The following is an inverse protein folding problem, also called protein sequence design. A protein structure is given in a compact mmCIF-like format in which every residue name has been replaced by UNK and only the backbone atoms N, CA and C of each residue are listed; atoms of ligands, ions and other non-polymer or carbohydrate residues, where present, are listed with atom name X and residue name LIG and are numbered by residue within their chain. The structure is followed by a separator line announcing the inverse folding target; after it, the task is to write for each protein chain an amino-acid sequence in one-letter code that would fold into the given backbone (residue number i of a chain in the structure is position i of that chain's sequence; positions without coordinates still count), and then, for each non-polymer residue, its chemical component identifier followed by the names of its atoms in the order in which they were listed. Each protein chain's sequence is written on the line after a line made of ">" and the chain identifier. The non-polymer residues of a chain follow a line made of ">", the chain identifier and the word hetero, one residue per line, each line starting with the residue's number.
data_IF_852984270656
#
_entry.id   IF_852984270656
#
_cell.length_a   1.000
_cell.length_b   1.000
_cell.length_c   1.000
_cell.angle_alpha   90.00
_cell.angle_beta   90.00
_cell.angle_gamma   90.00
#
_symmetry.space_group_name_H-M   'P 1'
#
loop_
_entity.id
_entity.type
_entity.pdbx_description
1 polymer ?
#
# COMPACT_ATOMS: atom_id res chain seq x y z
N UNK A 1 -60.31 27.56 24.89
CA UNK A 1 -60.19 28.05 24.07
C UNK A 1 -60.25 30.19 23.93
N UNK A 2 -59.99 31.09 22.81
CA UNK A 2 -59.30 31.24 21.97
C UNK A 2 -57.99 31.88 22.44
N UNK A 3 -56.72 31.84 21.30
CA UNK A 3 -56.33 31.39 20.18
C UNK A 3 -55.75 32.90 19.38
N UNK A 4 -54.22 33.05 19.81
CA UNK A 4 -53.39 33.68 18.96
C UNK A 4 -52.45 32.88 18.12
N UNK A 5 -53.14 33.58 17.06
CA UNK A 5 -52.22 33.40 15.98
C UNK A 5 -50.68 34.05 15.47
N UNK A 6 -49.45 33.90 15.41
CA UNK A 6 -48.35 34.49 15.39
C UNK A 6 -47.84 33.91 13.67
N UNK A 7 -48.38 34.50 12.49
CA UNK A 7 -47.70 34.67 11.28
C UNK A 7 -46.75 34.81 11.16
N UNK A 8 -45.26 34.22 11.15
CA UNK A 8 -43.98 34.38 10.92
C UNK A 8 -43.71 33.75 9.59
N UNK A 9 -43.41 35.14 8.77
CA UNK A 9 -43.26 34.67 6.74
C UNK A 9 -41.40 34.40 7.14
N UNK A 10 -41.46 33.31 6.30
CA UNK A 10 -40.20 32.57 6.24
C UNK A 10 -39.57 33.88 5.25
N UNK A 11 -38.22 34.63 5.00
CA UNK A 11 -37.36 35.15 4.14
C UNK A 11 -36.41 33.74 3.60
N UNK A 12 -36.95 33.94 2.60
CA UNK A 12 -36.06 33.23 1.65
C UNK A 12 -34.46 33.80 1.45
N UNK A 13 -33.04 33.45 2.38
CA UNK A 13 -32.29 33.96 1.90
C UNK A 13 -31.43 33.47 0.66
N UNK A 14 -30.85 34.00 -0.55
CA UNK A 14 -30.82 33.68 -1.70
C UNK A 14 -29.41 33.41 -1.86
N UNK A 15 -29.66 32.21 -2.22
CA UNK A 15 -28.33 31.25 -3.35
C UNK A 15 -27.44 32.28 -3.49
N UNK A 16 -25.96 32.64 -3.77
CA UNK A 16 -24.83 33.15 -4.21
C UNK A 16 -23.97 32.38 -4.96
N UNK A 17 -24.19 32.93 -6.69
CA UNK A 17 -23.83 32.12 -7.61
C UNK A 17 -22.07 32.14 -7.71
N UNK A 18 -21.21 31.06 -7.96
CA UNK A 18 -19.90 30.95 -8.54
C UNK A 18 -19.63 31.48 -9.31
N UNK A 19 -18.86 33.07 -9.26
CA UNK A 19 -17.95 33.49 -10.42
C UNK A 19 -16.71 32.98 -10.49
N UNK A 20 -16.28 32.20 -11.50
CA UNK A 20 -14.83 32.91 -12.14
C UNK A 20 -13.72 32.34 -11.27
N UNK A 21 -12.92 31.41 -11.44
CA UNK A 21 -11.78 30.83 -11.83
C UNK A 21 -11.21 31.17 -12.74
N UNK A 22 -9.88 31.76 -13.00
CA UNK A 22 -9.13 32.31 -13.80
C UNK A 22 -7.94 31.67 -14.37
N UNK A 23 -8.10 30.52 -15.46
CA UNK A 23 -6.55 30.13 -15.58
C UNK A 23 -5.36 30.53 -15.61
N UNK A 24 -4.16 30.71 -14.73
CA UNK A 24 -2.60 30.90 -15.14
C UNK A 24 -2.37 29.95 -16.00
N UNK A 25 -1.31 30.37 -16.89
CA UNK A 25 -0.94 29.15 -17.83
C UNK A 25 0.86 29.85 -18.18
N UNK A 26 1.38 29.14 -17.24
CA UNK A 26 3.28 29.59 -17.72
C UNK A 26 3.41 28.76 -18.70
N UNK A 27 4.32 29.35 -19.93
CA UNK A 27 4.87 28.76 -20.84
C UNK A 27 6.03 28.18 -20.46
N UNK A 28 6.42 26.93 -20.95
CA UNK A 28 7.34 26.24 -20.60
C UNK A 28 8.40 26.05 -21.95
N UNK A 29 9.32 26.79 -22.19
CA UNK A 29 10.14 26.71 -23.34
C UNK A 29 11.10 24.84 -23.65
N UNK A 30 10.47 24.60 -24.50
CA UNK A 30 10.96 22.71 -25.05
C UNK A 30 11.85 22.92 -25.78
N UNK A 31 13.43 22.82 -25.46
CA UNK A 31 14.10 22.88 -26.44
C UNK A 31 15.59 21.94 -25.93
N UNK A 32 15.64 22.85 -24.57
CA UNK A 32 17.13 22.47 -24.19
C UNK A 32 17.68 20.94 -23.54
N UNK A 33 16.53 20.44 -23.57
CA UNK A 33 16.88 19.17 -22.65
C UNK A 33 16.94 17.98 -23.51
N UNK A 34 16.48 18.03 -24.54
CA UNK A 34 16.67 16.44 -25.69
C UNK A 34 18.21 16.21 -26.61
N UNK A 35 19.33 17.93 -26.12
CA UNK A 35 20.72 17.41 -26.47
C UNK A 35 21.35 16.88 -26.03
N UNK A 36 21.54 17.42 -24.26
CA UNK A 36 22.35 16.42 -23.33
C UNK A 36 22.00 14.91 -23.12
N UNK A 37 21.14 13.86 -23.91
CA UNK A 37 20.71 12.89 -23.73
C UNK A 37 21.28 11.84 -24.86
N UNK A 38 21.63 12.61 -25.69
CA UNK A 38 22.08 12.33 -27.43
C UNK A 38 23.91 11.84 -26.90
N UNK A 39 24.33 13.13 -26.55
CA UNK A 39 26.34 13.06 -26.68
C UNK A 39 26.54 11.95 -25.37
N UNK A 40 25.49 11.99 -24.71
CA UNK A 40 26.21 10.73 -23.17
C UNK A 40 25.84 9.17 -23.84
N UNK A 41 25.14 8.76 -24.69
CA UNK A 41 24.98 7.42 -25.44
C UNK A 41 26.27 7.39 -26.69
N UNK A 42 27.31 8.66 -27.13
CA UNK A 42 28.06 8.09 -28.21
C UNK A 42 29.56 7.89 -27.44
N UNK A 43 29.34 7.87 -26.15
CA UNK A 43 30.93 7.96 -25.25
C UNK A 43 30.93 6.40 -25.11
N UNK A 44 29.90 6.06 -24.79
CA UNK A 44 29.79 4.13 -24.95
C UNK A 44 30.39 3.35 -25.64
N UNK A 45 29.69 3.57 -26.97
CA UNK A 45 30.21 2.75 -27.97
C UNK A 45 31.50 2.59 -28.11
N UNK A 46 32.70 3.24 -27.87
CA UNK A 46 33.97 3.25 -28.43
C UNK A 46 35.23 2.18 -27.61
N UNK A 47 34.54 1.88 -26.96
CA UNK A 47 35.49 0.83 -26.05
C UNK A 47 35.82 -0.98 -26.14
N UNK A 48 34.87 -1.51 -27.28
CA UNK A 48 35.24 -3.31 -27.24
C UNK A 48 35.26 -3.32 -29.19
N UNK A 49 36.61 -3.41 -29.20
CA UNK A 49 37.24 -4.31 -30.05
C UNK A 49 38.60 -4.38 -30.18
N UNK A 50 38.99 -5.61 -30.28
CA UNK A 50 40.12 -6.25 -30.92
C UNK A 50 40.88 -7.27 -30.29
N UNK A 51 40.80 -9.02 -30.76
CA UNK A 51 41.25 -9.77 -30.83
C UNK A 51 42.54 -9.77 -32.11
N UNK A 52 43.95 -10.54 -32.03
CA UNK A 52 43.97 -11.62 -32.22
C UNK A 52 45.06 -12.18 -32.03
N UNK A 53 45.62 -13.49 -31.68
CA UNK A 53 45.72 -14.30 -32.89
C UNK A 53 47.22 -15.94 -32.56
N UNK A 54 46.86 -16.75 -33.28
CA UNK A 54 47.63 -17.97 -32.79
C UNK A 54 48.89 -18.30 -32.98
N UNK A 55 49.57 -19.20 -32.44
CA UNK A 55 51.30 -19.67 -32.65
C UNK A 55 51.62 -20.97 -32.14
N UNK A 56 51.68 -21.78 -32.92
CA UNK A 56 52.14 -23.16 -32.08
C UNK A 56 54.03 -23.14 -32.17
N UNK A 57 55.01 -23.99 -31.07
CA UNK A 57 55.72 -24.78 -31.75
C UNK A 57 57.19 -23.76 -31.59
N UNK A 58 58.12 -24.60 -30.43
CA UNK A 58 59.36 -25.33 -30.80
C UNK A 58 59.99 -25.61 -29.01
N UNK A 59 60.70 -26.72 -29.30
CA UNK A 59 61.37 -27.54 -28.05
C UNK A 59 63.24 -26.17 -28.18
N UNK A 60 63.41 -26.34 -26.64
CA UNK A 60 65.07 -26.75 -26.72
C UNK A 60 65.58 -26.82 -25.03
N UNK A 61 66.13 -27.54 -25.06
CA UNK A 61 66.30 -28.42 -23.59
C UNK A 61 67.73 -27.41 -23.23
N UNK A 62 67.49 -27.49 -21.79
CA UNK A 62 69.10 -27.85 -20.59
C UNK A 62 68.76 -26.80 -19.78
N UNK A 63 69.04 -27.89 -18.33
CA UNK A 63 69.60 -27.88 -16.91
C UNK A 63 69.75 -26.07 -16.44
N UNK A 64 68.67 -25.46 -15.68
CA UNK A 64 69.31 -25.96 -14.13
C UNK A 64 68.51 -25.92 -13.37
N UNK A 65 67.77 -26.47 -12.24
CA UNK A 65 66.98 -26.19 -11.20
C UNK A 65 67.69 -24.99 -9.57
N UNK A 66 67.21 -24.64 -9.77
CA UNK A 66 66.84 -23.76 -8.28
C UNK A 66 65.87 -23.45 -7.80
N UNK A 67 64.91 -24.12 -6.52
CA UNK A 67 63.79 -24.36 -6.30
C UNK A 67 63.05 -22.88 -5.60
N UNK A 68 62.68 -22.03 -6.86
CA UNK A 68 61.99 -21.08 -6.35
C UNK A 68 60.81 -21.74 -5.27
N UNK A 69 60.80 -20.92 -3.95
CA UNK A 69 59.59 -21.58 -3.27
C UNK A 69 58.62 -20.58 -3.62
N UNK A 70 57.59 -21.30 -4.33
CA UNK A 70 56.14 -19.90 -4.81
C UNK A 70 55.47 -19.46 -2.95
N UNK A 71 55.84 -18.29 -2.94
CA UNK A 71 54.60 -17.85 -2.13
C UNK A 71 53.36 -18.47 -2.38
N UNK A 72 52.76 -18.96 -1.44
CA UNK A 72 51.39 -19.71 -1.62
C UNK A 72 50.33 -18.28 -0.73
N UNK A 73 50.04 -17.45 -2.60
CA UNK A 73 49.30 -16.23 -2.35
C UNK A 73 47.35 -17.15 -2.41
N UNK A 74 47.09 -16.86 -1.49
CA UNK A 74 45.92 -17.45 -0.45
C UNK A 74 44.73 -17.08 -1.36
N UNK A 75 43.81 -17.95 -2.23
CA UNK A 75 42.68 -17.05 -3.30
C UNK A 75 41.44 -16.88 -2.14
N UNK A 76 40.46 -16.32 -2.52
CA UNK A 76 38.63 -16.24 -1.69
C UNK A 76 38.88 -17.12 -1.61
N UNK A 77 38.95 -18.88 -2.47
CA UNK A 77 38.23 -19.59 -2.39
C UNK A 77 39.46 -20.87 -1.12
N UNK A 78 40.34 -20.51 -1.01
CA UNK A 78 41.36 -20.89 0.17
C UNK A 78 40.85 -20.58 1.12
N UNK A 79 40.75 -19.32 1.73
CA UNK A 79 40.54 -18.69 2.97
C UNK A 79 38.77 -19.39 3.11
N UNK A 80 37.83 -19.49 2.11
CA UNK A 80 36.73 -19.88 2.66
C UNK A 80 36.82 -21.82 2.81
N UNK A 81 37.81 -22.45 2.06
CA UNK A 81 38.34 -23.37 2.74
C UNK A 81 38.79 -23.90 4.15
N UNK A 82 39.33 -23.09 4.64
CA UNK A 82 39.79 -22.97 5.36
C UNK A 82 39.08 -22.48 6.59
N UNK A 83 38.37 -21.88 6.03
CA UNK A 83 37.46 -21.35 7.67
C UNK A 83 36.48 -22.50 7.69
N UNK A 84 35.82 -23.09 6.72
CA UNK A 84 35.08 -24.69 6.92
C UNK A 84 35.73 -25.70 7.70
N UNK A 85 37.30 -26.04 7.02
CA UNK A 85 38.23 -27.16 8.11
C UNK A 85 38.02 -26.31 9.33
N UNK A 86 38.31 -25.30 9.76
CA UNK A 86 38.48 -24.75 10.82
C UNK A 86 37.61 -24.74 12.01
N UNK A 87 35.97 -24.51 11.11
CA UNK A 87 34.92 -25.01 11.90
C UNK A 87 34.55 -26.89 11.98
N UNK A 88 35.52 -27.67 11.97
CA UNK A 88 34.91 -28.82 11.54
C UNK A 88 36.49 -29.88 12.95
N UNK A 89 36.99 -28.83 12.99
CA UNK A 89 38.24 -30.10 14.19
C UNK A 89 38.27 -29.27 15.47
N UNK A 90 37.71 -28.22 16.02
CA UNK A 90 37.87 -27.79 17.28
C UNK A 90 36.18 -27.46 17.88
N UNK A 91 35.86 -28.59 18.82
CA UNK A 91 34.67 -28.06 19.96
C UNK A 91 34.54 -27.36 20.37
N UNK A 92 35.35 -25.88 20.20
CA UNK A 92 35.13 -24.42 20.58
C UNK A 92 34.43 -23.71 19.69
N UNK A 93 34.01 -23.84 18.53
CA UNK A 93 33.22 -22.88 17.51
C UNK A 93 31.72 -23.11 17.64
N UNK A 94 31.40 -23.70 18.39
CA UNK A 94 29.58 -23.74 19.17
C UNK A 94 29.26 -22.49 19.93
N UNK A 95 29.87 -22.72 20.78
CA UNK A 95 29.34 -21.66 21.87
C UNK A 95 29.50 -20.10 21.35
N UNK A 96 30.37 -20.14 20.29
CA UNK A 96 30.13 -18.14 20.04
C UNK A 96 29.51 -17.92 18.88
N UNK A 97 29.07 -18.44 18.16
CA UNK A 97 28.28 -18.66 16.61
C UNK A 97 26.77 -18.45 17.27
N UNK A 98 26.32 -19.61 18.56
CA UNK A 98 25.21 -19.29 19.32
C UNK A 98 24.55 -18.16 19.93
N UNK A 99 25.62 -17.63 20.53
CA UNK A 99 25.47 -16.45 21.37
C UNK A 99 25.26 -15.03 20.47
N UNK A 100 25.90 -15.34 19.41
CA UNK A 100 26.28 -13.69 18.35
C UNK A 100 24.62 -14.11 17.62
N UNK A 101 24.11 -14.87 17.17
CA UNK A 101 22.90 -15.48 16.00
C UNK A 101 21.55 -15.37 17.18
N UNK A 102 21.54 -15.44 18.91
CA UNK A 102 20.69 -15.74 19.35
C UNK A 102 19.81 -14.62 19.42
N UNK A 103 20.22 -13.22 19.47
CA UNK A 103 19.19 -12.15 19.49
C UNK A 103 18.75 -12.09 17.80
N UNK A 104 19.32 -12.94 16.90
CA UNK A 104 18.39 -12.73 15.47
C UNK A 104 17.56 -13.84 15.70
N UNK A 105 17.72 -15.13 16.35
CA UNK A 105 16.61 -16.35 16.56
C UNK A 105 16.02 -16.53 17.28
N UNK A 106 15.91 -15.36 18.77
CA UNK A 106 15.58 -15.50 19.81
C UNK A 106 14.20 -15.49 19.00
N UNK A 107 12.68 -16.53 19.44
CA UNK A 107 11.50 -16.32 19.51
C UNK A 107 11.00 -14.82 19.95
N UNK A 108 10.08 -13.71 18.91
CA UNK A 108 10.34 -12.41 19.70
C UNK A 108 9.46 -12.50 21.01
N UNK A 109 9.92 -12.02 22.15
CA UNK A 109 8.98 -12.20 23.28
C UNK A 109 7.90 -11.54 22.79
N UNK A 110 6.68 -12.35 22.88
CA UNK A 110 5.45 -11.53 23.15
C UNK A 110 5.33 -10.77 24.03
N UNK A 111 5.65 -9.61 24.11
CA UNK A 111 5.19 -8.44 24.77
C UNK A 111 3.33 -8.46 25.22
N UNK A 112 3.18 -8.55 26.79
CA UNK A 112 1.62 -8.55 27.46
C UNK A 112 0.79 -7.35 26.70
N UNK A 113 -0.23 -7.97 26.03
CA UNK A 113 -0.92 -7.05 25.20
C UNK A 113 -2.16 -7.13 24.32
N UNK A 114 -3.36 -6.77 24.30
CA UNK A 114 -4.49 -7.10 24.08
C UNK A 114 -4.21 -6.97 22.24
N UNK A 115 -4.70 -7.41 21.34
CA UNK A 115 -5.10 -7.28 19.69
C UNK A 115 -6.51 -6.91 19.91
N UNK A 116 -6.72 -5.61 19.28
CA UNK A 116 -7.99 -5.10 19.22
C UNK A 116 -8.30 -5.31 17.89
N UNK A 117 -9.96 -5.77 17.71
CA UNK A 117 -11.15 -5.91 16.66
C UNK A 117 -11.12 -4.77 15.76
N UNK A 118 -11.53 -3.44 16.83
CA UNK A 118 -11.76 -2.27 16.46
C UNK A 118 -10.95 -1.29 15.54
N UNK A 119 -11.00 -0.58 14.49
CA UNK A 119 -10.23 0.28 13.71
C UNK A 119 -9.93 1.41 14.58
N UNK A 120 -8.27 2.17 14.91
CA UNK A 120 -7.34 2.63 15.38
C UNK A 120 -7.09 3.85 14.43
N UNK A 121 -7.53 5.03 14.53
CA UNK A 121 -6.90 6.40 13.91
C UNK A 121 -5.17 6.35 14.06
N UNK A 122 -4.66 5.92 12.89
CA UNK A 122 -2.88 6.30 13.33
C UNK A 122 -2.54 7.60 12.03
N UNK A 123 -1.75 7.98 12.55
CA UNK A 123 -0.97 9.40 12.95
C UNK A 123 -0.20 9.09 11.15
N UNK A 124 -0.85 10.57 10.11
CA UNK A 124 -0.11 10.29 9.07
C UNK A 124 1.30 11.35 8.68
N UNK A 125 2.30 11.16 7.85
CA UNK A 125 3.27 12.22 7.48
C UNK A 125 2.79 13.72 7.67
N UNK A 126 1.98 13.87 6.77
CA UNK A 126 1.22 15.35 6.68
C UNK A 126 0.04 15.43 7.19
N UNK A 127 -0.01 16.80 7.67
CA UNK A 127 -1.42 16.87 8.39
C UNK A 127 -2.91 16.63 8.23
N UNK A 128 -3.50 15.49 8.71
CA UNK A 128 -4.93 14.88 8.54
C UNK A 128 -5.87 15.80 9.16
N UNK A 129 -7.29 15.38 9.01
CA UNK A 129 -8.81 15.69 9.64
C UNK A 129 -8.29 15.26 10.45
N UNK A 130 -8.40 13.91 10.36
CA UNK A 130 -8.31 12.65 12.18
C UNK A 130 -6.79 12.98 12.86
N UNK A 131 -6.16 14.05 12.43
CA UNK A 131 -5.13 14.08 13.40
C UNK A 131 -5.67 14.21 14.84
N UNK A 132 -6.73 14.82 15.04
CA UNK A 132 -7.01 15.22 16.58
C UNK A 132 -7.75 13.84 17.39
N UNK A 133 -7.60 12.83 16.69
CA UNK A 133 -8.29 11.68 17.07
C UNK A 133 -7.61 10.27 16.96
N UNK A 134 -6.16 10.34 16.38
CA UNK A 134 -5.05 9.20 16.85
C UNK A 134 -5.35 8.84 17.73
N UNK A 135 -5.19 7.66 18.06
CA UNK A 135 -4.95 6.41 19.17
C UNK A 135 -6.76 6.11 19.55
N UNK A 136 -7.76 6.70 19.11
CA UNK A 136 -9.17 6.54 19.28
C UNK A 136 -9.96 5.81 18.02
N UNK A 137 -10.90 4.96 18.70
CA UNK A 137 -11.66 4.17 17.53
C UNK A 137 -12.16 5.06 16.80
N UNK A 138 -12.39 4.58 15.37
CA UNK A 138 -12.80 4.99 14.34
C UNK A 138 -14.55 4.71 14.78
N UNK A 139 -15.27 5.95 14.53
CA UNK A 139 -16.81 6.13 14.59
C UNK A 139 -17.07 6.39 13.69
N UNK A 140 -18.51 5.45 12.75
CA UNK A 140 -18.55 6.15 12.02
C UNK A 140 -19.26 7.55 11.66
N UNK A 141 -19.74 7.97 12.80
CA UNK A 141 -20.31 9.77 12.58
C UNK A 141 -18.90 10.57 12.31
N UNK A 142 -17.76 10.17 12.12
CA UNK A 142 -16.52 10.59 12.50
C UNK A 142 -16.63 11.17 10.62
N UNK A 143 -17.40 10.69 9.56
CA UNK A 143 -16.39 10.94 8.41
C UNK A 143 -17.68 12.15 8.05
N UNK A 144 -17.52 13.14 6.78
CA UNK A 144 -18.09 13.47 6.22
C UNK A 144 -17.61 12.80 4.52
N UNK A 145 -18.79 12.88 3.77
CA UNK A 145 -18.82 12.68 2.86
C UNK A 145 -18.10 13.07 2.16
N UNK A 146 -17.39 11.55 1.23
CA UNK A 146 -15.88 11.38 0.30
C UNK A 146 -14.88 11.73 1.11
N UNK A 147 -14.47 11.79 2.98
CA UNK A 147 -13.93 11.70 3.75
C UNK A 147 -12.92 10.37 3.63
N UNK A 148 -11.82 10.10 3.76
CA UNK A 148 -10.99 8.68 3.93
C UNK A 148 -10.08 9.15 5.23
N UNK A 149 -9.86 8.21 5.65
CA UNK A 149 -8.83 8.31 6.90
C UNK A 149 -8.17 7.22 7.25
N UNK A 150 -6.45 7.05 7.12
CA UNK A 150 -5.93 5.94 7.13
C UNK A 150 -5.96 5.26 9.21
N UNK A 151 -5.93 4.38 9.15
CA UNK A 151 -6.05 3.29 10.86
C UNK A 151 -5.38 2.31 10.58
N UNK A 152 -5.41 1.39 11.88
CA UNK A 152 -4.94 0.07 11.48
C UNK A 152 -6.42 -0.76 12.36
N UNK A 153 -6.13 -1.71 11.96
CA UNK A 153 -6.82 -2.99 12.33
C UNK A 153 -6.02 -4.05 12.96
N UNK A 154 -6.48 -4.85 14.05
CA UNK A 154 -6.03 -5.90 14.68
C UNK A 154 -4.24 -5.67 15.41
N UNK A 155 -3.97 -4.63 15.98
CA UNK A 155 -3.35 -3.54 16.16
C UNK A 155 -2.95 -3.99 17.82
N UNK A 156 -1.66 -4.24 17.93
CA UNK A 156 -1.32 -4.49 19.18
C UNK A 156 -1.65 -3.41 20.09
N UNK A 157 -1.67 -3.64 21.80
CA UNK A 157 -2.18 -2.46 22.43
C UNK A 157 -1.67 -3.07 23.87
N UNK A 158 -0.46 -2.14 24.32
CA UNK A 158 0.11 -2.00 25.80
C UNK A 158 -0.41 -1.24 26.53
N UNK A 159 -0.58 -1.46 27.54
CA UNK A 159 -1.77 0.07 28.46
C UNK A 159 -2.24 0.88 27.92
N UNK A 160 -2.98 0.66 26.93
CA UNK A 160 -4.06 1.49 26.08
C UNK A 160 -3.32 1.83 24.90
N UNK A 161 -2.50 1.96 24.83
CA UNK A 161 -1.44 2.49 23.50
C UNK A 161 -1.55 1.34 22.35
N UNK A 162 -1.56 2.17 20.97
CA UNK A 162 -1.32 1.00 20.32
C UNK A 162 0.26 0.89 20.09
N UNK A 163 0.72 -0.12 19.77
CA UNK A 163 1.93 -0.40 19.43
C UNK A 163 2.21 -0.37 18.36
N UNK A 164 2.90 0.64 17.61
CA UNK A 164 3.40 1.14 15.91
C UNK A 164 3.94 -0.16 15.70
N UNK A 165 3.71 -0.12 14.06
CA UNK A 165 4.07 -1.67 13.14
C UNK A 165 3.18 -2.44 13.61
N UNK A 166 2.23 -2.46 14.52
CA UNK A 166 1.37 -3.93 14.56
C UNK A 166 0.51 -3.94 13.74
N UNK A 167 -0.15 -5.13 13.32
CA UNK A 167 -1.55 -4.90 13.15
C UNK A 167 -1.69 -4.96 11.32
N UNK A 168 -3.23 -4.46 10.74
CA UNK A 168 -2.70 -4.77 9.24
C UNK A 168 -3.77 -3.27 9.26
N UNK A 169 -2.53 -2.20 8.04
CA UNK A 169 -2.88 -1.03 7.79
C UNK A 169 -3.80 -1.02 7.21
N UNK A 170 -5.41 -0.17 7.45
CA UNK A 170 -6.67 0.33 7.02
C UNK A 170 -6.82 1.66 6.41
N UNK A 171 -7.36 1.53 5.05
CA UNK A 171 -8.49 2.68 4.58
C UNK A 171 -9.90 3.11 4.60
N UNK A 172 -10.19 3.83 5.76
CA UNK A 172 -11.99 3.76 6.10
C UNK A 172 -12.31 5.06 5.10
N UNK A 173 -13.37 4.69 4.27
CA UNK A 173 -13.63 5.42 3.28
C UNK A 173 -15.21 5.88 3.65
N UNK A 174 -15.94 7.36 3.60
CA UNK A 174 -17.21 7.33 3.43
C UNK A 174 -17.61 7.53 2.05
N UNK A 175 -18.05 6.71 1.58
CA UNK A 175 -18.97 7.31 -0.05
C UNK A 175 -20.18 7.81 0.09
N UNK A 176 -20.62 8.17 -1.08
CA UNK A 176 -21.95 8.60 -1.04
C UNK A 176 -23.20 7.43 -1.22
N UNK A 177 -24.03 7.72 -0.09
CA UNK A 177 -25.19 6.62 -0.13
C UNK A 177 -26.29 6.97 -2.17
N UNK A 178 -25.21 6.63 -3.27
CA UNK A 178 -26.03 6.47 -4.01
C UNK A 178 -26.01 5.30 -4.71
N UNK A 179 -27.26 3.90 -4.31
CA UNK A 179 -27.46 2.97 -5.20
C UNK A 179 -27.23 2.89 -6.42
N UNK A 180 -27.32 4.15 -7.28
CA UNK A 180 -27.22 3.89 -9.15
C UNK A 180 -26.00 3.35 -9.24
N UNK A 181 -24.74 3.82 -8.71
CA UNK A 181 -23.53 3.73 -9.04
C UNK A 181 -22.48 2.29 -8.05
N UNK A 182 -23.15 2.59 -6.69
CA UNK A 182 -22.56 1.71 -5.48
C UNK A 182 -23.17 -0.08 -6.53
N UNK A 183 -22.07 -1.07 -6.26
CA UNK A 183 -22.15 -2.07 -6.70
C UNK A 183 -21.64 -2.61 -5.79
N UNK A 184 -22.47 -3.14 -4.48
CA UNK A 184 -22.04 -4.37 -3.91
C UNK A 184 -21.87 -5.77 -4.39
N UNK A 185 -21.11 -6.74 -4.08
CA UNK A 185 -20.50 -7.75 -4.82
C UNK A 185 -21.94 -8.77 -5.21
N UNK A 186 -21.48 -9.77 -6.40
CA UNK A 186 -22.45 -10.90 -6.00
C UNK A 186 -22.50 -11.75 -5.13
N UNK A 187 -23.32 -12.28 -4.24
CA UNK A 187 -23.27 -13.33 -3.47
C UNK A 187 -22.40 -14.19 -3.65
N UNK A 188 -21.81 -14.67 -3.17
CA UNK A 188 -20.35 -16.06 -2.90
C UNK A 188 -20.69 -16.28 -1.51
N UNK A 189 -19.98 -17.92 -1.36
CA UNK A 189 -19.64 -18.03 -0.29
C UNK A 189 -18.24 -16.90 0.03
N UNK A 190 -18.23 -15.54 0.69
CA UNK A 190 -17.37 -15.23 1.48
C UNK A 190 -17.57 -15.47 3.03
N UNK A 191 -17.11 -16.39 3.50
CA UNK A 191 -16.83 -17.12 4.62
C UNK A 191 -16.65 -15.63 5.83
N UNK A 192 -17.70 -14.92 5.44
CA UNK A 192 -17.61 -13.12 6.59
C UNK A 192 -18.20 -13.40 8.09
N UNK A 193 -17.28 -13.30 8.68
CA UNK A 193 -18.11 -13.99 10.44
C UNK A 193 -19.72 -13.10 10.85
N UNK A 194 -20.32 -13.82 11.57
CA UNK A 194 -21.54 -13.61 11.53
C UNK A 194 -21.96 -12.44 12.26
N UNK A 195 -22.74 -11.14 11.80
CA UNK A 195 -22.71 -9.95 12.29
C UNK A 195 -22.16 -9.08 11.65
N UNK A 196 -21.14 -9.81 10.99
CA UNK A 196 -20.60 -8.27 9.82
C UNK A 196 -20.65 -8.24 8.51
N UNK A 197 -20.43 -7.06 7.66
CA UNK A 197 -21.16 -7.11 6.71
C UNK A 197 -20.01 -6.63 5.82
N UNK A 198 -19.95 -6.32 4.25
CA UNK A 198 -18.68 -6.12 3.19
C UNK A 198 -18.84 -4.72 3.45
N UNK A 199 -19.64 -3.96 3.84
CA UNK A 199 -19.92 -2.42 3.99
C UNK A 199 -20.41 -2.42 5.07
N UNK A 200 -20.42 -0.97 5.79
CA UNK A 200 -21.11 0.00 6.55
C UNK A 200 -22.66 0.61 5.86
N UNK A 201 -23.59 0.33 6.20
CA UNK A 201 -24.50 1.03 5.00
C UNK A 201 -26.00 1.41 6.59
N UNK A 202 -26.11 2.67 6.52
CA UNK A 202 -27.45 3.39 7.51
C UNK A 202 -27.97 4.68 6.34
N UNK A 203 -29.39 4.07 6.53
CA UNK A 203 -30.27 4.74 5.23
C UNK A 203 -30.66 5.66 6.47
N UNK A 204 -30.72 5.78 7.66
CA UNK A 204 -30.70 6.50 8.53
C UNK A 204 -30.71 7.98 8.76
N UNK A 205 -29.26 7.94 8.44
CA UNK A 205 -27.74 8.96 8.83
C UNK A 205 -27.49 9.01 7.35
N UNK A 206 -27.82 8.49 5.97
CA UNK A 206 -27.21 8.76 5.29
C UNK A 206 -25.81 8.86 4.95
N UNK A 207 -25.73 7.15 5.01
CA UNK A 207 -24.08 7.11 5.34
C UNK A 207 -23.56 5.95 4.83
N UNK A 208 -22.74 5.80 4.23
CA UNK A 208 -21.97 4.81 4.05
C UNK A 208 -20.53 4.64 3.61
N UNK A 209 -19.73 3.72 4.36
CA UNK A 209 -19.05 2.97 4.70
C UNK A 209 -18.28 1.83 3.93
N UNK A 210 -16.72 1.83 3.56
CA UNK A 210 -16.54 1.32 2.53
C UNK A 210 -14.50 0.97 3.75
N UNK A 211 -14.06 -0.41 4.32
CA UNK A 211 -12.88 0.00 4.70
C UNK A 211 -12.48 -1.54 3.79
N UNK A 212 -10.76 -0.87 3.16
CA UNK A 212 -9.72 -1.12 2.75
C UNK A 212 -9.18 -1.38 3.10
N UNK A 213 -8.28 -2.73 2.91
CA UNK A 213 -6.70 -2.91 3.25
C UNK A 213 -5.66 -1.67 2.27
N UNK A 214 -5.25 -1.06 3.52
CA UNK A 214 -4.35 -0.07 2.64
C UNK A 214 -3.16 -0.75 2.38
N UNK A 215 -3.00 -1.51 1.61
CA UNK A 215 -2.24 -2.23 1.08
C UNK A 215 -2.24 -2.37 -0.85
N UNK A 216 -1.78 -1.77 -1.74
CA UNK A 216 -1.75 -1.65 -2.94
C UNK A 216 -1.76 -2.96 -3.76
N UNK A 217 -1.87 -3.52 -4.73
CA UNK A 217 -2.39 -5.20 -4.87
C UNK A 217 -0.97 -4.86 -6.14
N UNK A 218 -1.02 -3.71 -6.42
CA UNK A 218 0.83 -3.91 -7.20
C UNK A 218 2.35 -4.26 -6.63
N UNK A 219 2.49 -3.26 -5.71
CA UNK A 219 4.35 -3.43 -4.78
C UNK A 219 3.91 -2.95 -3.50
N UNK A 220 2.73 -3.18 -3.20
CA UNK A 220 2.15 -2.89 -1.33
C UNK A 220 2.51 -1.26 -1.05
N UNK A 221 2.66 -0.09 -1.54
CA UNK A 221 2.40 0.79 -1.26
C UNK A 221 1.22 0.94 -0.77
N UNK A 222 1.66 2.28 0.28
CA UNK A 222 0.03 2.93 1.19
C UNK A 222 -0.77 3.68 -0.43
N UNK A 223 -2.07 2.69 -0.62
CA UNK A 223 -2.93 3.99 -1.59
C UNK A 223 -3.62 4.90 -0.55
N UNK A 224 -4.16 6.25 -0.98
CA UNK A 224 -4.34 7.37 -0.58
C UNK A 224 -5.95 7.49 -0.95
N UNK A 225 -6.80 7.99 0.00
CA UNK A 225 -7.67 8.66 -0.94
C UNK A 225 -7.57 10.31 -0.24
N UNK A 226 -8.17 11.00 -0.86
CA UNK A 226 -8.37 12.60 -0.92
C UNK A 226 -6.75 12.92 0.23
N UNK A 227 -6.32 12.32 0.69
CA UNK A 227 -5.05 12.46 1.40
C UNK A 227 -4.13 14.06 0.58
N UNK A 228 -3.60 14.71 1.44
CA UNK A 228 -3.19 15.80 1.26
C UNK A 228 -2.01 16.04 0.59
N UNK A 229 -2.03 15.72 -0.60
CA UNK A 229 -1.10 15.53 -1.62
C UNK A 229 -1.09 16.79 -2.74
N UNK A 230 -1.34 18.21 -1.95
CA UNK A 230 -2.19 19.08 -3.04
C UNK A 230 -1.54 19.45 -4.33
N UNK A 231 0.11 18.47 -4.08
CA UNK A 231 0.54 18.61 -5.78
C UNK A 231 0.27 17.55 -6.46
N UNK A 232 -0.04 16.62 -6.13
CA UNK A 232 -0.56 15.42 -7.11
C UNK A 232 -2.01 14.95 -7.23
N UNK A 233 -1.84 14.94 -8.53
CA UNK A 233 -2.71 14.42 -9.40
C UNK A 233 -2.98 12.66 -9.89
N UNK A 234 -3.81 11.78 -9.84
CA UNK A 234 -3.94 10.78 -10.48
C UNK A 234 -3.94 10.82 -12.03
N UNK A 235 -3.24 10.09 -12.66
CA UNK A 235 -3.90 10.04 -14.02
C UNK A 235 -5.60 9.41 -14.72
N UNK A 236 -5.73 10.00 -15.30
CA UNK A 236 -7.62 10.05 -15.59
C UNK A 236 -7.61 9.37 -16.85
N UNK A 237 -6.99 8.54 -17.32
CA UNK A 237 -6.74 7.63 -18.78
C UNK A 237 -7.46 6.45 -18.45
N UNK A 238 -8.61 6.43 -18.53
CA UNK A 238 -9.67 5.33 -17.79
C UNK A 238 -9.86 4.56 -19.34
N UNK A 239 -9.67 5.27 -20.80
CA UNK A 239 -9.76 4.52 -21.79
C UNK A 239 -9.43 3.59 -21.93
N UNK A 240 -8.06 3.28 -21.17
CA UNK A 240 -6.97 2.25 -21.80
C UNK A 240 -7.42 0.93 -20.94
N UNK A 241 -8.23 1.11 -19.71
CA UNK A 241 -8.58 0.17 -18.47
C UNK A 241 -10.17 -0.44 -18.63
N UNK A 242 -10.96 -0.09 -19.75
CA UNK A 242 -11.82 -0.84 -19.92
C UNK A 242 -12.97 -0.71 -19.17
N UNK A 243 -12.89 -0.07 -18.15
CA UNK A 243 -13.60 0.35 -16.89
C UNK A 243 -14.05 1.75 -16.31
N UNK A 244 -14.94 2.18 -16.67
CA UNK A 244 -15.04 3.85 -16.03
C UNK A 244 -15.56 3.89 -14.21
N UNK A 245 -14.53 4.82 -13.93
CA UNK A 245 -14.62 4.51 -12.19
C UNK A 245 -16.00 5.73 -12.20
N UNK A 246 -17.30 4.80 -11.79
CA UNK A 246 -18.31 6.13 -10.90
C UNK A 246 -17.85 7.28 -9.65
N UNK A 247 -16.62 7.25 -9.38
CA UNK A 247 -16.32 8.04 -8.17
C UNK A 247 -15.76 9.25 -9.26
N UNK A 248 -14.92 9.00 -10.46
CA UNK A 248 -14.69 10.25 -10.73
C UNK A 248 -16.02 10.63 -12.19
N UNK A 249 -16.46 9.69 -13.03
CA UNK A 249 -17.57 10.29 -13.66
C UNK A 249 -18.97 10.84 -13.83
N UNK A 250 -19.40 10.11 -12.47
CA UNK A 250 -20.26 10.85 -11.61
C UNK A 250 -20.15 11.79 -10.62
N UNK A 251 -18.85 11.92 -9.94
CA UNK A 251 -18.61 12.53 -8.70
C UNK A 251 -17.29 13.64 -9.03
N UNK A 252 -16.70 13.44 -9.65
CA UNK A 252 -15.71 13.98 -9.86
C UNK A 252 -14.75 14.22 -8.53
N UNK A 253 -14.85 12.50 -7.76
CA UNK A 253 -13.93 11.79 -7.09
C UNK A 253 -12.53 11.57 -7.52
N UNK A 254 -11.51 11.69 -7.08
CA UNK A 254 -10.38 10.85 -7.79
C UNK A 254 -10.92 9.52 -6.76
N UNK A 255 -10.45 8.06 -7.60
CA UNK A 255 -10.57 6.74 -6.94
C UNK A 255 -9.19 6.37 -6.21
N UNK A 256 -9.51 5.30 -5.12
CA UNK A 256 -8.21 5.38 -3.78
C UNK A 256 -6.88 5.07 -5.46
N UNK A 257 -6.23 5.81 -4.65
CA UNK A 257 -5.08 5.73 -5.34
C UNK A 257 -3.62 5.77 -4.60
N UNK A 258 -2.74 4.78 -5.52
CA UNK A 258 -1.51 4.86 -4.92
C UNK A 258 -0.89 5.61 -6.10
N UNK A 259 -0.10 6.24 -5.42
CA UNK A 259 1.28 7.42 -5.65
C UNK A 259 2.62 6.51 -6.08
N UNK A 260 2.70 5.51 -6.13
CA UNK A 260 4.03 4.92 -6.32
C UNK A 260 3.79 4.56 -7.51
N UNK A 261 2.86 3.69 -8.45
CA UNK A 261 2.57 3.37 -9.72
C UNK A 261 0.67 3.57 -10.49
N UNK A 262 0.45 4.47 -9.55
CA UNK A 262 -0.82 4.80 -10.66
C UNK A 262 -2.19 4.00 -10.51
N UNK A 263 -1.63 3.04 -9.46
CA UNK A 263 -2.93 1.79 -9.42
C UNK A 263 -3.79 2.81 -8.62
N UNK A 264 -5.48 2.68 -9.21
CA UNK A 264 -6.62 2.82 -8.87
C UNK A 264 -7.37 2.03 -8.12
N UNK A 265 -8.14 1.82 -7.26
CA UNK A 265 -9.63 1.30 -6.91
C UNK A 265 -10.52 2.08 -6.61
N UNK A 266 -11.59 1.68 -7.36
CA UNK A 266 -13.04 2.45 -7.05
C UNK A 266 -13.96 2.05 -5.93
N UNK A 267 -14.12 2.61 -4.95
CA UNK A 267 -14.96 2.14 -3.62
C UNK A 267 -16.45 1.92 -3.73
N UNK A 268 -16.88 2.61 -5.01
CA UNK A 268 -18.05 2.26 -5.56
C UNK A 268 -18.33 0.75 -6.11
N UNK A 269 -17.61 0.30 -6.48
CA UNK A 269 -17.72 -0.97 -7.33
C UNK A 269 -16.82 -1.90 -6.48
N UNK A 270 -17.73 -2.52 -5.38
CA UNK A 270 -17.47 -3.83 -5.22
C UNK A 270 -17.04 -5.17 -5.91
N UNK A 271 -16.26 -5.98 -5.84
CA UNK A 271 -16.44 -7.39 -6.77
C UNK A 271 -15.50 -8.43 -6.19
N UNK A 272 -16.08 -9.67 -6.54
CA UNK A 272 -15.17 -11.08 -6.34
C UNK A 272 -14.07 -10.81 -7.10
N UNK A 273 -12.79 -11.26 -6.51
CA UNK A 273 -11.82 -11.83 -7.20
C UNK A 273 -11.06 -12.77 -6.55
N UNK A 274 -9.69 -13.08 -7.20
CA UNK A 274 -9.17 -14.30 -6.33
C UNK A 274 -7.58 -14.05 -6.04
N UNK A 275 -7.05 -14.02 -4.99
CA UNK A 275 -6.07 -13.79 -4.65
C UNK A 275 -4.71 -14.66 -5.09
N UNK A 276 -3.47 -14.27 -5.66
CA UNK A 276 -3.14 -14.54 -7.03
C UNK A 276 -2.17 -15.52 -5.98
N UNK A 277 -1.42 -15.16 -5.32
CA UNK A 277 -0.38 -15.83 -4.44
C UNK A 277 -1.17 -17.57 -3.88
N UNK A 278 -2.66 -17.59 -3.45
CA UNK A 278 -3.04 -18.81 -2.83
C UNK A 278 -4.79 -19.07 -3.25
N UNK A 279 -5.46 -18.31 -4.03
CA UNK A 279 -5.94 -18.68 -5.02
C UNK A 279 -7.42 -18.56 -3.77
N UNK A 280 -7.32 -18.05 -3.24
CA UNK A 280 -8.42 -17.74 -2.23
C UNK A 280 -9.35 -16.68 -2.96
N UNK A 281 -10.57 -17.35 -2.47
CA UNK A 281 -11.93 -15.83 -3.35
C UNK A 281 -11.84 -14.75 -2.16
N UNK A 282 -11.87 -13.71 -2.59
CA UNK A 282 -11.85 -12.79 -1.54
C UNK A 282 -12.93 -10.85 -2.11
N UNK A 283 -13.04 -10.59 -2.03
CA UNK A 283 -14.12 -9.08 -1.98
C UNK A 283 -12.88 -8.09 -2.51
N UNK A 284 -13.33 -7.31 -2.65
CA UNK A 284 -12.49 -5.91 -3.48
C UNK A 284 -12.74 -4.45 -3.69
N UNK A 285 -12.59 -3.87 -4.19
CA UNK A 285 -12.68 -2.56 -4.47
C UNK A 285 -12.01 -2.65 -6.12
N UNK A 286 -13.18 -2.26 -7.18
CA UNK A 286 -12.26 -2.97 -8.19
C UNK A 286 -11.26 -1.80 -9.39
N UNK A 287 -10.42 -2.50 -9.40
CA UNK A 287 -9.20 -1.91 -9.71
C UNK A 287 -9.57 -1.28 -11.46
N UNK A 288 -9.39 -0.20 -11.76
CA UNK A 288 -10.18 1.13 -12.22
C UNK A 288 -8.90 1.54 -13.51
N UNK A 289 -7.87 1.24 -12.69
CA UNK A 289 -6.53 2.26 -13.29
C UNK A 289 -4.64 1.87 -13.10
N UNK A 290 -3.99 1.70 -14.03
CA UNK A 290 -2.60 1.50 -13.39
C UNK A 290 -2.20 -0.03 -13.36
N UNK A 291 -0.93 -1.00 -12.95
CA UNK A 291 -0.30 -1.74 -12.70
C UNK A 291 -1.27 -3.19 -11.39
N UNK A 292 -1.93 -2.60 -10.71
CA UNK A 292 -2.16 -3.47 -10.26
C UNK A 292 -3.10 -4.20 -10.85
N UNK A 293 -2.90 -5.61 -9.94
CA UNK A 293 -3.47 -7.03 -10.80
C UNK A 293 -4.63 -7.76 -10.09
N UNK A 294 -4.88 -7.11 -9.16
CA UNK A 294 -6.78 -7.92 -8.50
C UNK A 294 -6.86 -6.70 -7.80
N UNK A 295 -8.15 -6.65 -7.18
CA UNK A 295 -9.11 -5.82 -6.75
C UNK A 295 -8.46 -5.54 -5.02
N UNK A 296 -8.85 -4.16 -4.68
CA UNK A 296 -7.92 -3.96 -3.87
C UNK A 296 -9.28 -4.34 -2.45
N UNK A 297 -8.51 -5.71 -1.34
CA UNK A 297 -9.94 -6.22 -0.23
C UNK A 297 -10.01 -5.24 0.71
N UNK A 298 -11.28 -5.17 0.76
CA UNK A 298 -12.03 -4.95 1.56
C UNK A 298 -12.47 -5.93 3.33
N UNK A 299 -12.40 -5.00 4.25
CA UNK A 299 -12.30 -5.70 5.64
C UNK A 299 -13.85 -5.39 5.96
N UNK A 300 -14.45 -6.45 6.15
CA UNK A 300 -16.12 -6.86 6.53
C UNK A 300 -16.20 -5.88 7.32
N UNK A 301 -16.98 -5.13 8.38
CA UNK A 301 -17.15 -4.25 9.17
C UNK A 301 -18.68 -4.67 10.19
N UNK A 302 -18.36 -4.42 11.12
CA UNK A 302 -19.92 -4.33 12.04
C UNK A 302 -20.18 -2.96 12.81
N UNK A 303 -20.48 -2.01 13.06
CA UNK A 303 -20.49 -1.42 14.02
C UNK A 303 -21.40 -1.94 15.94
N UNK A 304 -20.69 -1.04 16.75
CA UNK A 304 -20.89 -1.55 18.12
C UNK A 304 -20.86 0.03 18.97
N UNK A 305 -22.25 0.47 18.99
CA UNK A 305 -22.17 1.58 19.98
C UNK A 305 -22.06 2.69 18.53
N UNK A 306 -21.70 2.22 17.72
CA UNK A 306 -20.95 3.53 16.92
C UNK A 306 -19.69 3.38 15.73
N UNK A 307 -19.10 2.58 17.20
CA UNK A 307 -17.64 1.76 16.97
C UNK A 307 -17.60 1.19 15.76
N UNK A 308 -16.56 1.27 14.60
CA UNK A 308 -16.60 0.42 13.75
C UNK A 308 -15.32 -0.94 14.17
N UNK A 309 -15.76 -2.16 14.07
CA UNK A 309 -14.93 -3.79 14.24
C UNK A 309 -14.72 -4.12 12.59
N UNK A 310 -13.69 -4.52 12.51
CA UNK A 310 -13.12 -5.19 11.23
C UNK A 310 -13.87 -6.77 11.67
N UNK A 311 -14.28 -7.71 10.84
CA UNK A 311 -13.83 -8.92 10.48
C UNK A 311 -13.11 -9.68 10.37
N UNK A 312 -12.61 -10.74 10.58
CA UNK A 312 -11.82 -11.88 9.87
C UNK A 312 -12.84 -12.70 9.30
N UNK A 313 -12.84 -12.80 7.56
CA UNK A 313 -13.28 -14.22 7.41
C UNK A 313 -12.45 -14.92 6.97
N UNK A 314 -11.22 -14.72 6.02
CA UNK A 314 -10.08 -15.65 5.97
C UNK A 314 -8.42 -14.99 6.19
N UNK A 315 -7.98 -14.89 6.69
CA UNK A 315 -6.80 -14.46 7.09
C UNK A 315 -5.88 -14.17 5.36
N UNK A 316 -5.85 -15.05 4.21
CA UNK A 316 -5.61 -15.39 3.23
C UNK A 316 -5.76 -14.64 2.01
N UNK A 317 -7.25 -13.47 2.55
CA UNK A 317 -7.20 -12.31 2.14
C UNK A 317 -6.56 -11.58 1.50
N UNK A 318 -5.54 -10.99 2.93
CA UNK A 318 -4.85 -10.32 3.09
C UNK A 318 -3.45 -10.72 2.67
N UNK A 319 -2.76 -11.59 2.56
CA UNK A 319 -1.79 -12.26 2.20
C UNK A 319 -1.51 -12.27 1.21
N UNK A 320 -0.78 -10.93 0.57
CA UNK A 320 -0.59 -10.82 -0.75
C UNK A 320 0.76 -9.64 -1.14
N UNK A 321 0.97 -9.13 0.28
CA UNK A 321 1.99 -8.21 0.35
C UNK A 321 2.91 -9.56 1.59
#
# INVERSE_FOLDING_TARGET
>A
MPGLRRTSESRVGRFASPREYGRYVPQVETSKHRDELSERAKSIRRRAMFMPGDGEELDDRSATQTPVVPSKTWTRRDWIKAGAMAGAAAGVGTLVGAEVLAPLLAPPIQPPGTIREDFVYTKFPEPQWWDGLVGDPVHVGDFQVWQGATAVWRGLFRNGMYVDGTGLPVLVVRVIRDDTYFRAPDPAPYPIPSGYNLYYDDPARDLRIVVLLDRCTHLCCYPGWHIAYDQLRPPRDYSTYGETPPTWTAYNQDPVWCVCHDSQYDPLLLTADLNPKNGVPFVGAKIVHGPGTFNLPIVPVRPVRDILYGGMPDPRWYDYC
#
